data_IF_310075349171
#
_entry.id   IF_310075349171
#
_cell.length_a   1.000
_cell.length_b   1.000
_cell.length_c   1.000
_cell.angle_alpha   90.00
_cell.angle_beta   90.00
_cell.angle_gamma   90.00
#
_symmetry.space_group_name_H-M   'P 1'
#
loop_
_entity.id
_entity.type
_entity.pdbx_description
1 polymer ?
#
# COMPACT_ATOMS: atom_id res chain seq x y z
N UNK A 1 24.91 -30.97 -127.25
CA UNK A 1 24.92 -29.76 -126.73
C UNK A 1 24.70 -30.04 -125.15
N UNK A 2 24.97 -29.34 -124.68
CA UNK A 2 25.12 -29.15 -122.85
C UNK A 2 23.95 -30.03 -121.77
N UNK A 3 25.23 -30.41 -121.07
CA UNK A 3 25.03 -30.08 -119.16
C UNK A 3 24.32 -31.29 -118.73
N UNK A 4 24.89 -31.94 -117.85
CA UNK A 4 24.90 -32.37 -116.06
C UNK A 4 23.68 -32.39 -115.57
N UNK A 5 23.67 -33.36 -115.00
CA UNK A 5 23.12 -33.93 -113.64
C UNK A 5 22.29 -34.95 -113.04
N UNK A 6 23.84 -35.60 -112.13
CA UNK A 6 23.19 -36.43 -111.43
C UNK A 6 23.76 -36.26 -109.91
N UNK A 7 25.17 -35.15 -110.05
CA UNK A 7 25.94 -35.12 -108.93
C UNK A 7 25.89 -34.38 -108.03
N UNK A 8 24.78 -33.56 -108.05
CA UNK A 8 24.11 -32.85 -107.36
C UNK A 8 23.40 -33.38 -105.71
N UNK A 9 22.80 -35.01 -106.02
CA UNK A 9 22.24 -35.53 -105.26
C UNK A 9 23.20 -36.34 -104.08
N UNK A 10 24.41 -37.32 -104.75
CA UNK A 10 25.00 -38.10 -103.40
C UNK A 10 25.51 -37.13 -102.89
N UNK A 11 26.65 -36.02 -102.87
CA UNK A 11 27.24 -35.44 -102.21
C UNK A 11 26.11 -34.40 -101.02
N UNK A 12 25.06 -34.34 -101.79
CA UNK A 12 23.88 -33.31 -100.69
C UNK A 12 23.69 -35.06 -99.73
N UNK A 13 23.37 -35.72 -100.11
CA UNK A 13 22.59 -36.91 -98.99
C UNK A 13 23.84 -37.55 -98.19
N UNK A 14 25.15 -37.02 -98.23
CA UNK A 14 26.68 -37.97 -97.94
C UNK A 14 26.40 -36.65 -96.50
N UNK A 15 26.55 -34.94 -97.16
CA UNK A 15 25.91 -33.59 -96.52
C UNK A 15 25.15 -33.99 -95.50
N UNK A 16 23.71 -34.79 -95.61
CA UNK A 16 22.48 -34.55 -94.66
C UNK A 16 22.69 -35.49 -93.81
N UNK A 17 23.39 -36.48 -94.11
CA UNK A 17 23.72 -37.87 -93.29
C UNK A 17 24.48 -37.58 -92.00
N UNK A 18 25.48 -36.41 -93.15
CA UNK A 18 26.69 -36.34 -91.61
C UNK A 18 26.10 -35.09 -91.00
N UNK A 19 25.14 -34.14 -91.18
CA UNK A 19 24.31 -32.97 -90.24
C UNK A 19 23.70 -33.84 -89.38
N UNK A 20 23.11 -35.35 -89.66
CA UNK A 20 22.28 -35.76 -88.96
C UNK A 20 23.04 -36.54 -88.04
N UNK A 21 23.89 -37.46 -88.24
CA UNK A 21 24.68 -37.37 -87.54
C UNK A 21 25.85 -36.99 -86.13
N UNK A 22 25.91 -35.55 -86.51
CA UNK A 22 26.64 -34.74 -85.61
C UNK A 22 25.46 -34.05 -84.78
N UNK A 23 24.38 -33.63 -85.54
CA UNK A 23 23.30 -33.55 -84.65
C UNK A 23 22.84 -34.61 -84.14
N UNK A 24 22.74 -35.96 -83.57
CA UNK A 24 22.77 -36.98 -83.12
C UNK A 24 23.64 -37.01 -81.81
N UNK A 25 24.86 -36.69 -82.58
CA UNK A 25 25.78 -37.17 -80.83
C UNK A 25 25.93 -35.57 -80.62
N UNK A 26 25.23 -33.99 -80.81
CA UNK A 26 24.83 -33.10 -80.25
C UNK A 26 23.90 -33.20 -78.94
N UNK A 27 22.35 -34.32 -79.68
CA UNK A 27 21.88 -34.88 -78.85
C UNK A 27 22.19 -35.82 -77.86
N UNK A 28 23.11 -36.36 -77.79
CA UNK A 28 23.29 -37.33 -77.03
C UNK A 28 24.65 -36.49 -75.91
N UNK A 29 25.32 -35.34 -76.17
CA UNK A 29 25.86 -34.54 -75.38
C UNK A 29 25.21 -34.07 -74.47
N UNK A 30 23.89 -33.96 -75.45
CA UNK A 30 22.93 -33.08 -74.23
C UNK A 30 22.06 -33.66 -73.42
N UNK A 31 21.71 -35.79 -73.74
CA UNK A 31 21.13 -36.43 -72.91
C UNK A 31 21.58 -36.31 -71.47
N UNK A 32 23.30 -36.46 -71.32
CA UNK A 32 24.29 -36.24 -70.21
C UNK A 32 23.84 -35.37 -69.53
N UNK A 33 23.67 -34.03 -69.88
CA UNK A 33 23.33 -32.42 -69.39
C UNK A 33 21.91 -32.51 -69.02
N UNK A 34 21.14 -33.37 -69.27
CA UNK A 34 19.93 -33.63 -69.05
C UNK A 34 19.27 -34.09 -67.74
N UNK A 35 20.17 -35.43 -67.81
CA UNK A 35 20.26 -36.47 -66.63
C UNK A 35 20.94 -35.72 -65.58
N UNK A 36 22.13 -35.01 -65.68
CA UNK A 36 22.62 -34.27 -64.41
C UNK A 36 21.72 -33.32 -63.87
N UNK A 37 21.16 -32.61 -64.78
CA UNK A 37 19.96 -31.96 -64.25
C UNK A 37 18.97 -32.35 -63.70
N UNK A 38 18.34 -33.44 -64.24
CA UNK A 38 17.35 -34.32 -63.43
C UNK A 38 17.72 -34.67 -62.09
N UNK A 39 19.07 -35.07 -61.94
CA UNK A 39 19.38 -35.39 -60.58
C UNK A 39 19.71 -34.25 -59.66
N UNK A 40 20.11 -33.31 -60.45
CA UNK A 40 19.73 -31.96 -59.30
C UNK A 40 18.49 -31.43 -58.76
N UNK A 41 17.78 -31.56 -59.55
CA UNK A 41 16.10 -31.34 -59.26
C UNK A 41 16.32 -31.98 -58.34
N UNK A 42 16.00 -33.71 -58.11
CA UNK A 42 15.58 -34.37 -57.63
C UNK A 42 16.85 -34.39 -56.01
N UNK A 43 17.79 -34.22 -56.27
CA UNK A 43 18.20 -33.55 -54.68
C UNK A 43 17.71 -32.24 -54.38
N UNK A 44 17.67 -31.23 -55.08
CA UNK A 44 16.82 -30.38 -54.44
C UNK A 44 15.57 -30.78 -53.90
N UNK A 45 14.72 -31.78 -54.54
CA UNK A 45 13.22 -32.00 -53.73
C UNK A 45 13.77 -33.11 -52.47
N UNK A 46 14.71 -33.47 -52.46
CA UNK A 46 15.40 -34.21 -51.37
C UNK A 46 15.64 -33.12 -50.19
N UNK A 47 16.36 -32.32 -50.63
CA UNK A 47 16.49 -31.12 -49.68
C UNK A 47 15.55 -30.30 -49.14
N UNK A 48 13.99 -29.82 -49.81
CA UNK A 48 13.16 -29.45 -50.11
C UNK A 48 12.69 -30.02 -48.67
N UNK A 49 12.07 -31.41 -48.80
CA UNK A 49 11.40 -32.14 -48.09
C UNK A 49 12.17 -32.26 -46.17
N UNK A 50 13.37 -32.56 -46.66
CA UNK A 50 14.13 -32.20 -45.34
C UNK A 50 14.64 -30.97 -44.60
N UNK A 51 13.99 -29.81 -45.19
CA UNK A 51 14.24 -28.34 -44.67
C UNK A 51 12.52 -28.49 -43.42
N UNK A 52 11.51 -29.32 -44.44
CA UNK A 52 10.29 -29.11 -44.62
C UNK A 52 10.04 -29.58 -42.72
N UNK A 53 10.50 -30.91 -42.62
CA UNK A 53 10.49 -31.87 -41.52
C UNK A 53 11.75 -31.23 -40.27
N UNK A 54 12.65 -30.13 -40.95
CA UNK A 54 13.26 -29.72 -39.72
C UNK A 54 12.46 -28.68 -39.55
N UNK A 55 11.47 -27.77 -40.35
CA UNK A 55 10.74 -26.73 -39.83
C UNK A 55 9.63 -27.24 -38.63
N UNK A 56 9.17 -28.48 -39.56
CA UNK A 56 8.45 -29.34 -38.24
C UNK A 56 8.48 -29.47 -37.04
N UNK A 57 10.03 -29.74 -36.95
CA UNK A 57 10.39 -30.22 -35.84
C UNK A 57 10.63 -28.55 -34.66
N UNK A 58 11.53 -28.12 -35.50
CA UNK A 58 11.57 -26.52 -34.76
C UNK A 58 10.11 -25.84 -34.26
N UNK A 59 9.14 -26.12 -34.86
CA UNK A 59 8.00 -25.77 -34.44
C UNK A 59 7.35 -26.35 -33.20
N UNK A 60 7.48 -27.81 -33.22
CA UNK A 60 7.58 -28.36 -31.67
C UNK A 60 7.83 -28.14 -30.64
N UNK A 61 9.25 -27.96 -31.17
CA UNK A 61 9.97 -27.93 -29.97
C UNK A 61 10.12 -26.40 -29.34
N UNK A 62 9.56 -25.51 -30.40
CA UNK A 62 8.61 -23.90 -29.57
C UNK A 62 7.52 -24.44 -28.86
N UNK A 63 6.73 -24.75 -29.40
CA UNK A 63 5.47 -25.04 -28.58
C UNK A 63 5.87 -25.79 -27.59
N UNK A 64 6.61 -27.05 -27.44
CA UNK A 64 6.67 -27.25 -26.28
C UNK A 64 7.78 -26.55 -25.03
N UNK A 65 8.63 -25.31 -25.34
CA UNK A 65 9.22 -24.15 -25.10
C UNK A 65 8.46 -23.36 -24.13
N UNK A 66 7.20 -23.00 -24.82
CA UNK A 66 5.71 -22.58 -24.74
C UNK A 66 5.56 -22.93 -23.90
N UNK A 67 4.82 -24.09 -23.89
CA UNK A 67 4.03 -24.70 -23.00
C UNK A 67 4.81 -24.99 -21.56
N UNK A 68 5.86 -25.32 -21.39
CA UNK A 68 6.38 -25.50 -20.52
C UNK A 68 6.70 -24.15 -19.45
N UNK A 69 6.71 -23.01 -20.53
CA UNK A 69 6.90 -21.80 -19.69
C UNK A 69 5.84 -20.96 -18.63
N UNK A 70 4.63 -21.45 -19.58
CA UNK A 70 3.60 -21.14 -19.38
C UNK A 70 3.13 -21.94 -18.19
N UNK A 71 3.41 -23.02 -18.49
CA UNK A 71 2.74 -24.24 -16.79
C UNK A 71 3.31 -23.50 -15.60
N UNK A 72 4.66 -23.33 -15.85
CA UNK A 72 5.89 -22.43 -15.19
C UNK A 72 5.54 -21.32 -14.28
N UNK A 73 4.89 -20.17 -14.92
CA UNK A 73 4.46 -19.24 -15.04
C UNK A 73 3.30 -19.19 -14.24
N UNK A 74 2.38 -20.30 -14.74
CA UNK A 74 0.89 -20.75 -13.97
C UNK A 74 1.34 -20.76 -12.76
N UNK A 75 1.90 -22.45 -12.39
CA UNK A 75 1.92 -22.27 -11.06
C UNK A 75 2.53 -21.75 -9.90
N UNK A 76 3.43 -20.82 -10.37
CA UNK A 76 3.92 -19.42 -9.57
C UNK A 76 2.95 -18.22 -9.62
N UNK A 77 1.78 -18.27 -10.32
CA UNK A 77 0.78 -17.39 -9.97
C UNK A 77 -0.34 -17.77 -8.75
N UNK A 78 -0.61 -19.64 -9.17
CA UNK A 78 -1.58 -19.70 -8.08
C UNK A 78 -0.97 -20.01 -6.78
N UNK A 79 0.82 -20.22 -6.61
CA UNK A 79 0.81 -19.67 -5.08
C UNK A 79 0.94 -18.78 -4.71
N UNK A 80 0.99 -17.41 -5.72
CA UNK A 80 1.11 -16.00 -4.91
C UNK A 80 -0.22 -16.02 -4.69
N UNK A 81 -0.96 -16.39 -5.38
CA UNK A 81 -2.63 -15.63 -5.17
C UNK A 81 -3.11 -16.64 -4.27
N UNK A 82 -2.80 -18.18 -3.52
CA UNK A 82 -3.09 -19.07 -2.22
C UNK A 82 -2.37 -18.32 -1.26
N UNK A 83 -1.24 -17.38 -1.11
CA UNK A 83 -0.50 -16.68 -0.61
C UNK A 83 -1.11 -15.52 0.03
N UNK A 84 -1.56 -15.02 -1.07
CA UNK A 84 -2.64 -13.27 -0.41
C UNK A 84 -3.91 -14.01 -0.20
N UNK A 85 -4.68 -14.87 -0.70
CA UNK A 85 -5.85 -15.08 0.16
C UNK A 85 -5.65 -15.93 1.71
N UNK A 86 -4.78 -16.54 1.78
CA UNK A 86 -4.40 -16.90 3.44
C UNK A 86 -4.03 -15.30 4.36
N UNK A 87 -3.52 -14.93 3.60
CA UNK A 87 -3.00 -13.49 4.42
C UNK A 87 -4.43 -12.43 4.84
N UNK A 88 -5.10 -12.38 3.45
CA UNK A 88 -6.72 -11.63 3.74
C UNK A 88 -7.52 -12.40 4.55
N UNK A 89 -7.26 -13.89 4.56
CA UNK A 89 -8.23 -14.25 5.24
C UNK A 89 -7.54 -14.21 7.06
N UNK A 90 -6.59 -13.87 7.14
CA UNK A 90 -5.70 -13.71 8.59
C UNK A 90 -6.31 -12.37 8.87
N UNK A 91 -6.32 -11.51 8.27
CA UNK A 91 -6.35 -10.17 8.12
C UNK A 91 -7.82 -9.94 8.52
N UNK A 92 -8.80 -10.64 8.12
CA UNK A 92 -10.23 -10.74 7.82
C UNK A 92 -10.99 -11.15 9.85
N UNK A 93 -9.45 -12.42 10.41
CA UNK A 93 -9.73 -12.43 11.61
C UNK A 93 -9.09 -11.51 12.48
N UNK A 94 -8.32 -11.01 12.46
CA UNK A 94 -7.70 -9.70 13.03
C UNK A 94 -8.63 -8.64 12.94
N UNK A 95 -9.32 -8.49 11.83
CA UNK A 95 -10.25 -7.34 12.22
C UNK A 95 -11.70 -7.65 13.13
N UNK A 96 -12.43 -9.39 12.63
CA UNK A 96 -13.01 -9.25 13.61
C UNK A 96 -12.79 -8.91 15.03
N UNK A 97 -11.40 -9.86 15.14
CA UNK A 97 -11.28 -9.86 16.50
C UNK A 97 -11.17 -8.49 17.06
N UNK A 98 -10.57 -7.49 16.55
CA UNK A 98 -10.73 -6.05 16.66
C UNK A 98 -12.00 -5.11 17.25
N UNK A 99 -12.89 -5.58 16.13
CA UNK A 99 -14.27 -5.65 15.91
C UNK A 99 -15.16 -5.80 17.29
N UNK A 100 -14.59 -6.68 18.03
CA UNK A 100 -15.20 -7.23 19.27
C UNK A 100 -15.38 -6.76 20.04
N UNK A 101 -13.68 -6.56 20.54
CA UNK A 101 -13.05 -5.57 21.26
C UNK A 101 -13.50 -4.19 21.71
N UNK A 102 -13.58 -3.27 20.26
CA UNK A 102 -14.51 -2.38 19.98
C UNK A 102 -15.59 -2.23 20.59
N UNK A 103 -16.48 -3.27 20.31
CA UNK A 103 -17.95 -3.53 20.44
C UNK A 103 -18.13 -3.98 22.62
N UNK A 104 -16.98 -4.64 23.08
CA UNK A 104 -17.11 -4.91 24.28
C UNK A 104 -16.29 -3.58 24.85
N UNK A 105 -15.35 -2.52 24.65
CA UNK A 105 -15.17 -1.46 25.20
C UNK A 105 -16.46 -0.64 25.21
N UNK A 106 -17.29 -0.77 24.07
CA UNK A 106 -18.36 0.25 23.54
C UNK A 106 -19.65 -0.19 24.86
N UNK A 107 -19.78 -1.39 25.35
CA UNK A 107 -20.38 -1.87 26.44
C UNK A 107 -20.30 -2.08 27.80
N UNK A 108 -19.05 -1.81 27.62
CA UNK A 108 -18.42 -1.49 28.96
C UNK A 108 -18.33 0.21 29.05
N UNK A 109 -19.24 0.56 28.32
CA UNK A 109 -19.13 2.16 29.34
C UNK A 109 -18.98 2.37 30.87
N UNK A 110 -17.61 2.31 31.17
CA UNK A 110 -17.41 2.15 32.55
C UNK A 110 -18.01 3.28 33.09
N UNK A 111 -18.77 3.34 34.13
CA UNK A 111 -19.84 4.68 34.99
C UNK A 111 -19.04 5.24 35.18
N UNK A 112 -18.51 6.36 34.35
CA UNK A 112 -17.36 7.24 35.16
C UNK A 112 -17.98 8.04 35.95
N UNK A 113 -16.65 8.32 37.31
CA UNK A 113 -17.48 9.11 38.20
C UNK A 113 -17.18 10.23 37.49
N UNK A 114 -18.18 10.98 37.78
CA UNK A 114 -18.44 12.45 36.95
C UNK A 114 -18.44 13.69 38.60
N UNK A 115 -17.45 13.95 38.64
CA UNK A 115 -17.22 15.50 39.78
C UNK A 115 -17.85 16.65 38.83
N UNK A 116 -18.60 17.48 39.76
CA UNK A 116 -19.41 18.98 39.01
C UNK A 116 -18.61 20.00 39.80
N UNK A 117 -18.37 20.65 39.03
CA UNK A 117 -17.31 22.09 39.34
C UNK A 117 -18.70 22.84 39.59
N UNK A 118 -18.54 23.16 41.36
CA UNK A 118 -19.65 24.16 41.76
C UNK A 118 -20.21 25.20 41.19
N UNK A 119 -18.61 25.91 40.43
CA UNK A 119 -18.89 27.73 40.29
C UNK A 119 -19.60 27.42 38.65
N UNK A 120 -18.63 26.73 37.79
CA UNK A 120 -19.36 26.37 36.10
C UNK A 120 -20.51 25.18 35.83
N UNK A 121 -20.93 24.55 36.70
CA UNK A 121 -21.24 23.42 36.60
C UNK A 121 -21.29 22.21 35.71
N UNK A 122 -19.84 22.44 35.70
CA UNK A 122 -19.04 21.65 34.23
C UNK A 122 -18.90 20.12 34.63
N UNK A 123 -18.96 19.67 34.01
CA UNK A 123 -18.32 18.24 34.46
C UNK A 123 -17.36 17.44 33.86
N UNK A 124 -16.31 16.63 35.31
CA UNK A 124 -14.99 16.27 34.92
C UNK A 124 -15.26 14.58 35.44
N UNK A 125 -14.24 14.21 34.73
CA UNK A 125 -13.85 12.55 34.68
C UNK A 125 -12.53 12.25 34.62
N UNK A 126 -11.61 10.96 35.44
CA UNK A 126 -10.79 10.50 35.07
C UNK A 126 -11.05 9.41 34.32
N UNK A 127 -10.53 9.34 32.89
CA UNK A 127 -10.18 7.92 32.09
C UNK A 127 -9.56 6.80 33.46
N UNK A 128 -10.42 5.98 33.51
CA UNK A 128 -9.91 4.56 34.28
C UNK A 128 -8.68 3.91 34.21
N UNK A 129 -7.65 4.09 33.00
CA UNK A 129 -6.28 3.18 33.06
C UNK A 129 -5.78 4.59 32.05
N UNK A 130 -4.56 4.38 31.86
CA UNK A 130 -3.31 5.26 31.27
C UNK A 130 -3.49 5.37 29.50
N UNK A 131 -3.45 5.79 28.97
CA UNK A 131 -3.65 6.38 27.48
C UNK A 131 -2.42 6.67 26.92
N UNK A 132 -2.08 6.56 25.63
CA UNK A 132 -1.45 7.81 24.91
C UNK A 132 -2.34 8.92 24.40
N UNK A 133 -1.54 10.22 24.19
CA UNK A 133 -2.56 11.25 24.00
C UNK A 133 -4.07 11.16 23.02
N UNK A 134 -3.52 11.02 22.03
CA UNK A 134 -4.79 10.92 21.07
C UNK A 134 -5.84 9.61 21.04
N UNK A 135 -5.60 8.32 21.38
CA UNK A 135 -6.47 7.36 22.30
C UNK A 135 -7.49 8.35 23.59
N UNK A 136 -6.69 8.74 24.33
CA UNK A 136 -7.44 9.23 25.08
C UNK A 136 -7.75 10.51 25.17
N UNK A 137 -7.85 11.82 23.63
CA UNK A 137 -8.51 12.73 23.81
C UNK A 137 -9.86 11.66 22.72
N UNK A 138 -9.69 10.87 21.98
CA UNK A 138 -10.90 9.62 21.79
C UNK A 138 -11.72 9.47 22.79
N UNK A 139 -10.74 8.44 23.54
CA UNK A 139 -12.01 8.36 25.07
C UNK A 139 -12.48 8.85 25.35
N UNK A 140 -12.08 10.79 25.67
CA UNK A 140 -13.01 11.65 26.31
C UNK A 140 -13.93 11.87 25.08
N UNK A 141 -13.92 12.28 23.89
CA UNK A 141 -14.79 12.36 22.51
C UNK A 141 -16.16 10.92 22.68
N UNK A 142 -15.87 9.68 23.08
CA UNK A 142 -16.97 8.69 22.97
C UNK A 142 -17.85 8.45 24.54
N UNK A 143 -17.20 9.57 25.39
CA UNK A 143 -17.83 9.52 26.31
C UNK A 143 -18.72 11.06 26.25
N UNK A 144 -18.83 11.81 26.01
CA UNK A 144 -19.48 12.62 25.08
C UNK A 144 -18.98 14.27 25.75
N UNK A 145 -17.50 14.12 25.65
CA UNK A 145 -16.88 15.30 26.38
C UNK A 145 -15.14 15.48 25.33
N UNK A 146 -14.58 16.30 26.08
CA UNK A 146 -13.08 16.15 25.28
C UNK A 146 -12.37 16.37 26.63
N UNK A 147 -10.59 16.14 26.11
CA UNK A 147 -9.62 16.41 27.33
C UNK A 147 -9.70 17.44 28.15
N UNK A 148 -9.25 17.98 29.15
CA UNK A 148 -9.73 19.42 30.58
C UNK A 148 -9.53 20.31 29.63
N UNK A 149 -9.67 21.34 29.11
CA UNK A 149 -8.84 22.77 28.64
C UNK A 149 -9.21 23.84 30.08
N UNK A 150 -8.08 24.05 30.67
CA UNK A 150 -8.08 24.80 31.82
C UNK A 150 -8.42 25.85 31.54
N UNK A 151 -9.25 26.81 31.95
CA UNK A 151 -9.33 27.88 31.44
C UNK A 151 -9.10 29.53 32.99
N UNK A 152 -9.18 29.09 34.02
CA UNK A 152 -8.37 29.79 34.65
C UNK A 152 -7.63 28.97 36.09
N UNK A 153 -7.01 29.96 36.75
CA UNK A 153 -6.76 29.45 38.18
C UNK A 153 -7.25 28.69 39.03
N UNK A 154 -8.74 29.57 39.02
CA UNK A 154 -9.62 28.83 39.79
C UNK A 154 -10.09 27.54 39.42
N UNK A 155 -10.40 27.14 38.83
CA UNK A 155 -10.18 25.21 37.49
C UNK A 155 -8.95 24.48 37.87
N UNK A 156 -7.99 25.21 37.41
CA UNK A 156 -6.43 24.38 38.03
C UNK A 156 -6.49 24.25 39.18
N UNK A 157 -6.69 24.74 40.38
CA UNK A 157 -6.71 24.59 41.72
C UNK A 157 -8.11 23.67 42.03
N UNK A 158 -9.26 23.83 41.67
CA UNK A 158 -10.34 23.02 41.53
C UNK A 158 -9.56 21.40 41.45
N UNK A 159 -9.28 21.01 40.13
CA UNK A 159 -8.68 20.27 39.71
C UNK A 159 -7.77 19.22 40.40
N UNK A 160 -6.75 20.29 41.05
CA UNK A 160 -5.59 19.62 41.78
C UNK A 160 -5.91 18.78 43.22
N UNK A 161 -7.23 19.89 43.53
CA UNK A 161 -8.04 19.41 44.80
C UNK A 161 -8.73 18.22 45.25
N UNK A 162 -9.38 18.16 43.34
CA UNK A 162 -10.44 17.19 43.22
C UNK A 162 -10.20 15.72 43.34
N UNK A 163 -8.47 15.85 42.00
CA UNK A 163 -7.99 14.29 41.35
C UNK A 163 -7.02 14.60 42.13
N UNK A 164 -6.27 15.37 43.35
CA UNK A 164 -5.17 15.28 43.91
C UNK A 164 -4.20 15.40 42.45
N UNK A 165 -2.56 15.46 43.28
CA UNK A 165 -1.36 15.98 42.72
C UNK A 165 -0.76 15.23 42.58
N UNK A 166 -0.28 13.74 42.96
CA UNK A 166 0.75 12.88 43.24
C UNK A 166 0.46 12.20 41.93
N UNK A 167 -0.80 12.41 40.79
CA UNK A 167 -0.32 11.84 39.27
C UNK A 167 -0.19 13.17 38.37
N UNK A 168 -0.12 12.66 37.19
CA UNK A 168 0.55 13.61 36.04
C UNK A 168 -1.01 13.15 35.42
N UNK A 169 -1.38 14.57 34.93
CA UNK A 169 -2.76 14.12 33.88
C UNK A 169 -3.09 14.62 32.75
N UNK A 170 -3.01 14.15 31.34
CA UNK A 170 -3.29 14.80 30.22
C UNK A 170 -4.43 15.65 30.29
N UNK A 171 -3.98 16.84 29.70
CA UNK A 171 -5.21 18.20 29.42
C UNK A 171 -5.21 18.08 28.09
N UNK A 172 -6.20 18.65 27.33
CA UNK A 172 -6.10 18.79 25.97
C UNK A 172 -5.55 20.22 25.17
N UNK A 173 -4.65 20.48 25.56
CA UNK A 173 -3.72 21.82 25.01
C UNK A 173 -2.77 20.44 24.50
N UNK A 174 -2.47 21.32 22.79
CA UNK A 174 -1.44 20.87 22.20
C UNK A 174 -1.33 21.84 21.26
N UNK A 175 0.32 21.70 20.94
CA UNK A 175 1.23 22.58 19.77
C UNK A 175 1.27 21.60 18.76
N UNK A 176 0.91 20.56 18.38
CA UNK A 176 1.19 19.68 17.39
C UNK A 176 1.12 19.66 15.75
N UNK A 177 0.64 20.92 15.64
CA UNK A 177 0.23 21.56 14.72
C UNK A 177 1.06 22.98 14.05
N UNK A 178 1.83 23.03 14.98
CA UNK A 178 2.58 24.55 15.34
C UNK A 178 3.45 24.56 16.34
N UNK A 179 4.49 24.21 16.37
CA UNK A 179 5.63 24.88 17.41
C UNK A 179 5.66 25.76 18.12
N UNK A 180 5.11 25.66 19.57
CA UNK A 180 5.14 27.10 20.52
C UNK A 180 3.68 27.72 20.07
N UNK A 181 2.96 27.08 19.51
CA UNK A 181 1.10 28.14 19.27
C UNK A 181 0.49 26.77 20.37
N UNK A 182 0.15 26.95 21.33
CA UNK A 182 -0.87 25.96 22.19
C UNK A 182 -2.28 26.27 21.76
N UNK A 183 -2.93 24.98 21.53
CA UNK A 183 -4.34 25.30 20.68
C UNK A 183 -5.32 24.13 21.67
N UNK A 184 -6.45 24.03 22.21
CA UNK A 184 -7.06 23.67 22.61
C UNK A 184 -8.01 22.73 21.91
N UNK A 185 -8.45 21.20 22.46
CA UNK A 185 -9.10 20.18 21.51
C UNK A 185 -10.58 20.55 21.36
N UNK A 186 -11.07 21.51 22.19
CA UNK A 186 -12.77 22.10 21.97
C UNK A 186 -12.48 23.02 20.98
N UNK A 187 -11.35 23.58 20.13
CA UNK A 187 -11.00 24.45 19.39
C UNK A 187 -11.28 26.05 19.97
N UNK A 188 -11.50 26.26 21.73
CA UNK A 188 -11.38 27.28 22.56
C UNK A 188 -9.38 28.03 22.41
N UNK A 189 -9.84 29.83 22.53
CA UNK A 189 -8.81 29.94 22.76
C UNK A 189 -7.85 29.68 23.67
N UNK A 190 -6.99 29.13 23.97
CA UNK A 190 -6.07 29.17 24.97
C UNK A 190 -5.36 30.50 26.00
N UNK A 191 -6.34 30.99 27.50
CA UNK A 191 -6.22 31.69 28.03
C UNK A 191 -5.58 32.37 29.08
N UNK A 192 -5.11 30.65 29.50
CA UNK A 192 -4.48 30.26 30.85
C UNK A 192 -3.23 29.31 30.42
N UNK A 193 -2.02 30.29 31.29
CA UNK A 193 -0.90 28.96 31.12
C UNK A 193 -0.38 28.52 32.89
N UNK A 194 -0.31 27.69 33.13
CA UNK A 194 0.75 27.60 34.45
C UNK A 194 1.45 26.50 34.26
N UNK A 195 2.51 26.83 33.66
CA UNK A 195 4.04 25.67 33.51
C UNK A 195 4.53 26.03 34.86
N UNK A 196 5.08 24.52 34.63
CA UNK A 196 6.72 24.48 35.37
C UNK A 196 7.45 25.47 34.79
N UNK A 197 8.03 25.99 36.12
CA UNK A 197 9.60 26.58 35.62
C UNK A 197 10.70 25.39 35.08
N UNK A 198 11.33 24.90 34.33
CA UNK A 198 10.94 26.41 32.74
C UNK A 198 10.42 25.90 31.55
N UNK A 199 9.10 25.07 31.73
CA UNK A 199 8.44 24.81 31.02
C UNK A 199 7.86 25.79 30.26
N UNK A 200 7.58 25.55 28.81
CA UNK A 200 7.34 23.96 28.32
C UNK A 200 8.70 24.74 27.44
N UNK A 201 9.37 23.09 27.53
CA UNK A 201 11.36 23.30 26.88
C UNK A 201 11.15 22.59 25.54
N UNK A 202 10.48 21.75 25.30
CA UNK A 202 10.31 21.04 24.20
C UNK A 202 11.70 20.10 23.93
N UNK A 203 12.07 19.43 24.34
CA UNK A 203 12.81 18.23 25.60
C UNK A 203 13.32 17.64 23.87
N UNK A 204 13.99 17.52 23.31
CA UNK A 204 14.47 16.66 21.97
C UNK A 204 12.85 17.05 21.22
N UNK A 205 12.81 17.92 20.39
CA UNK A 205 11.90 18.99 19.84
C UNK A 205 10.93 17.27 19.77
N UNK A 206 9.95 16.55 20.82
CA UNK A 206 9.00 15.74 20.58
C UNK A 206 7.94 16.01 21.42
N UNK A 207 8.05 17.04 22.18
CA UNK A 207 7.00 17.28 23.50
C UNK A 207 5.75 18.32 23.09
N UNK A 208 4.62 17.71 22.53
CA UNK A 208 3.56 18.57 21.78
C UNK A 208 2.02 18.55 22.71
N UNK A 209 1.93 17.94 23.64
CA UNK A 209 0.72 17.95 24.87
C UNK A 209 1.16 18.27 25.94
N UNK A 210 0.04 18.66 26.50
CA UNK A 210 0.60 19.29 27.96
C UNK A 210 -0.09 18.23 29.38
N UNK A 211 0.38 17.89 30.34
CA UNK A 211 0.31 17.47 31.66
C UNK A 211 -0.38 18.50 32.44
N UNK A 212 -1.02 18.43 33.70
CA UNK A 212 -1.23 18.68 34.72
C UNK A 212 -0.82 17.77 35.85
N UNK A 213 0.11 18.75 36.83
CA UNK A 213 1.05 18.39 38.12
C UNK A 213 2.45 17.81 37.80
N UNK A 214 3.16 18.49 36.85
CA UNK A 214 4.45 18.25 36.47
C UNK A 214 5.32 17.47 37.59
N UNK A 215 5.81 15.96 37.44
CA UNK A 215 7.45 15.77 37.54
C UNK A 215 8.62 16.10 36.98
N UNK A 216 8.68 17.32 36.16
CA UNK A 216 10.15 17.32 35.27
C UNK A 216 11.11 17.16 36.37
N UNK A 217 11.95 16.27 35.02
CA UNK A 217 13.25 15.69 35.97
C UNK A 217 14.29 16.80 36.87
N UNK A 218 13.79 17.80 36.62
CA UNK A 218 14.63 19.05 37.56
C UNK A 218 13.55 19.40 38.74
N UNK A 219 12.44 18.65 38.51
CA UNK A 219 12.16 18.63 39.88
C UNK A 219 12.03 17.82 40.46
N UNK A 220 12.66 18.13 42.02
CA UNK A 220 12.93 16.91 43.18
C UNK A 220 11.58 16.33 43.78
N UNK A 221 10.45 16.44 43.53
CA UNK A 221 9.34 16.75 43.77
C UNK A 221 7.82 17.11 42.86
N UNK A 222 6.36 16.57 42.55
CA UNK A 222 5.49 17.30 41.96
C UNK A 222 5.48 18.79 42.37
N UNK A 223 5.03 19.42 41.55
CA UNK A 223 4.48 20.56 41.82
C UNK A 223 3.33 20.31 41.19
N UNK A 224 2.20 20.60 42.36
CA UNK A 224 0.76 20.43 42.20
C UNK A 224 -0.10 21.69 41.87
N UNK A 225 -0.47 21.04 40.59
CA UNK A 225 -1.18 22.47 39.45
C UNK A 225 -0.32 22.75 38.40
N UNK A 226 0.73 22.36 38.46
CA UNK A 226 1.98 23.13 37.41
C UNK A 226 2.34 21.93 36.32
N UNK A 227 2.12 22.87 34.84
CA UNK A 227 2.14 22.20 33.75
C UNK A 227 3.57 21.79 32.83
N UNK A 228 3.49 20.76 31.76
CA UNK A 228 4.85 20.22 31.57
C UNK A 228 4.00 19.78 30.25
N UNK A 229 5.00 20.45 29.08
CA UNK A 229 4.91 19.30 27.81
C UNK A 229 5.49 18.70 27.99
N UNK A 230 5.05 16.87 27.36
CA UNK A 230 5.58 15.62 27.21
C UNK A 230 5.22 14.91 25.61
N UNK A 231 5.71 14.10 25.26
CA UNK A 231 5.68 13.12 24.13
C UNK A 231 4.12 12.93 24.03
N UNK A 232 3.45 12.50 23.00
CA UNK A 232 2.21 11.76 22.88
C UNK A 232 1.75 10.61 22.69
N UNK A 233 3.10 10.03 22.94
CA UNK A 233 3.13 8.60 23.37
C UNK A 233 3.37 8.02 24.45
N UNK A 234 3.32 8.99 25.51
CA UNK A 234 3.42 8.60 27.34
C UNK A 234 2.06 8.22 27.35
N UNK A 235 2.32 7.05 28.45
CA UNK A 235 0.90 6.37 29.03
C UNK A 235 0.64 6.87 30.15
N UNK A 236 -0.78 7.84 30.17
CA UNK A 236 -1.25 8.51 31.42
C UNK A 236 -2.85 8.96 31.38
N UNK A 237 -3.03 8.90 32.40
CA UNK A 237 -4.82 9.28 32.83
C UNK A 237 -4.86 10.83 32.59
N UNK A 238 -6.00 10.24 31.06
CA UNK A 238 -6.71 12.23 31.20
C UNK A 238 -7.60 11.83 31.86
N UNK A 239 -7.89 13.62 31.94
CA UNK A 239 -8.93 14.43 32.31
C UNK A 239 -10.25 14.47 31.61
N UNK A 240 -11.34 13.93 31.63
CA UNK A 240 -12.34 14.30 30.37
C UNK A 240 -13.02 15.68 31.36
N UNK A 241 -13.51 16.31 30.38
CA UNK A 241 -14.10 17.46 30.57
C UNK A 241 -15.86 17.55 29.54
N UNK A 242 -16.83 17.72 30.16
CA UNK A 242 -18.06 18.37 29.28
C UNK A 242 -18.98 19.19 30.19
N UNK A 243 -19.13 20.46 29.41
CA UNK A 243 -20.52 21.17 29.65
C UNK A 243 -22.07 20.95 29.64
N UNK A 244 -22.15 20.67 30.89
CA UNK A 244 -23.49 20.31 31.06
C UNK A 244 -24.48 21.49 29.74
N UNK A 245 -25.65 20.47 29.01
CA UNK A 245 -26.43 20.98 28.55
C UNK A 245 -27.47 21.88 29.12
N UNK A 246 -27.87 23.37 28.40
CA UNK A 246 -29.04 24.02 29.73
C UNK A 246 -30.00 23.54 29.42
N UNK A 247 -30.66 23.36 30.62
CA UNK A 247 -31.95 22.86 30.78
C UNK A 247 -33.02 23.31 29.65
N UNK A 248 -33.74 22.23 29.08
CA UNK A 248 -34.30 22.75 27.64
C UNK A 248 -35.79 23.62 28.62
N UNK A 249 -35.64 24.85 28.04
CA UNK A 249 -36.89 25.41 28.73
C UNK A 249 -38.06 24.94 28.20
N UNK A 250 -39.29 24.38 28.21
CA UNK A 250 -40.12 23.67 28.13
C UNK A 250 -40.55 25.11 27.44
N UNK A 251 -41.16 25.56 26.26
CA UNK A 251 -42.03 26.62 26.11
C UNK A 251 -43.45 26.48 26.57
N UNK A 252 -43.46 27.55 27.74
CA UNK A 252 -44.97 27.52 28.72
C UNK A 252 -45.73 27.88 27.22
N UNK A 253 -47.11 26.99 27.14
CA UNK A 253 -48.35 27.03 26.57
C UNK A 253 -48.51 28.17 26.78
N UNK A 254 -49.40 29.20 26.08
CA UNK A 254 -50.21 30.43 25.92
C UNK A 254 -50.78 29.94 25.48
#
# INVERSE_FOLDING_TARGET
MSITKPILNTAAYAIILLLILLMGLALLKTKGSFQDSQDSIDAAGRLARANKEALANIDAMVDKKIAVRLALSEKKLEGRISGLQTRNLKLQQQLAGLQRKVDASAQKGDDLKWYINPKTRTCYALIPFGLPWHPAKQYAATNGGHLVVINDKEENDWLVKTFGADTEYWTGLTDEAEEGKWTAVNGEEVKYFNWAAPEPDNYRKNQHYVIINSKAPHLNQTEPGKWNDVPGNEIRIGIIEKKVAAPRTNPSSR
#
